data_IF_358643761557
#
_entry.id   IF_358643761557
#
_cell.length_a   1.000
_cell.length_b   1.000
_cell.length_c   1.000
_cell.angle_alpha   90.00
_cell.angle_beta   90.00
_cell.angle_gamma   90.00
#
_symmetry.space_group_name_H-M   'P 1'
#
loop_
_entity.id
_entity.type
_entity.pdbx_description
1 polymer ?
#
# COMPACT_ATOMS: atom_id res chain seq x y z
N UNK A 1 -1.28 -0.97 13.25
CA UNK A 1 -2.02 -1.74 12.76
C UNK A 1 -1.95 -0.40 11.31
N UNK A 2 -1.53 -0.29 10.12
CA UNK A 2 -2.40 0.89 9.12
C UNK A 2 -2.61 -0.09 8.14
N UNK A 3 -3.47 0.61 6.97
CA UNK A 3 -4.23 -0.05 5.73
C UNK A 3 -3.46 0.73 4.65
N UNK A 4 -2.92 -0.53 3.59
CA UNK A 4 -2.44 0.01 2.68
C UNK A 4 -3.62 0.00 1.33
N UNK A 5 -4.03 0.99 1.01
CA UNK A 5 -4.88 0.58 -0.15
C UNK A 5 -4.24 1.78 -1.97
N UNK A 6 -4.21 0.44 -2.66
CA UNK A 6 -3.53 1.24 -4.22
C UNK A 6 -4.57 0.90 -5.06
N UNK A 7 -5.34 1.72 -5.67
CA UNK A 7 -6.51 1.33 -6.47
C UNK A 7 -6.58 2.26 -7.76
N UNK A 8 -7.28 2.36 -8.98
CA UNK A 8 -8.17 3.03 -10.04
C UNK A 8 -9.11 2.35 -10.20
N UNK A 9 -10.41 3.12 -10.50
CA UNK A 9 -11.51 3.04 -10.53
C UNK A 9 -11.87 2.74 -11.94
N UNK A 10 -11.09 3.50 -13.23
CA UNK A 10 -11.41 3.07 -14.46
C UNK A 10 -10.32 2.78 -15.78
N UNK A 11 -10.20 1.26 -15.41
CA UNK A 11 -10.80 0.47 -15.20
C UNK A 11 -10.55 0.18 -13.80
N UNK A 12 -11.07 -0.48 -13.03
CA UNK A 12 -11.02 -0.71 -11.59
C UNK A 12 -10.16 -1.82 -11.59
N UNK A 13 -9.08 -1.74 -10.89
CA UNK A 13 -7.66 -2.57 -10.47
C UNK A 13 -7.26 -2.01 -9.14
N UNK A 14 -7.43 -3.26 -8.12
CA UNK A 14 -6.56 -2.35 -6.67
C UNK A 14 -6.81 -3.42 -5.98
N UNK A 15 -5.79 -3.66 -4.59
CA UNK A 15 -5.52 -4.01 -3.91
C UNK A 15 -5.25 -3.17 -2.53
N UNK A 16 -5.80 -4.45 -1.23
CA UNK A 16 -5.59 -3.85 -0.01
C UNK A 16 -4.52 -5.00 0.68
N UNK A 17 -3.67 -4.17 1.67
CA UNK A 17 -2.79 -4.78 2.06
C UNK A 17 -2.54 -4.09 3.99
N UNK A 18 -2.35 -5.40 4.52
CA UNK A 18 -2.06 -5.08 6.10
C UNK A 18 -0.88 -4.77 6.47
N UNK A 19 -0.89 -3.71 7.16
CA UNK A 19 1.17 -3.04 7.10
C UNK A 19 1.11 -3.15 8.96
N UNK A 20 1.50 -3.97 9.52
CA UNK A 20 2.03 -3.76 10.93
C UNK A 20 3.25 -3.32 11.37
N UNK A 21 4.13 -2.70 10.75
CA UNK A 21 5.61 -2.13 10.78
C UNK A 21 5.77 -1.29 9.50
N UNK A 22 7.08 -0.56 9.57
CA UNK A 22 7.69 0.39 8.42
C UNK A 22 8.32 -0.97 7.87
N UNK A 23 8.63 -1.72 8.06
CA UNK A 23 9.60 -3.46 7.24
C UNK A 23 8.44 -3.85 6.42
N UNK A 24 6.91 -4.28 6.98
CA UNK A 24 6.36 -4.92 6.38
C UNK A 24 5.73 -3.56 4.77
N UNK A 25 5.65 -2.38 5.06
CA UNK A 25 5.58 -1.62 3.90
C UNK A 25 6.53 -1.77 3.12
N UNK A 26 7.93 -1.45 3.22
CA UNK A 26 9.35 -1.61 2.94
C UNK A 26 9.33 -2.72 1.69
N UNK A 27 8.89 -4.10 2.58
CA UNK A 27 8.93 -5.20 1.50
C UNK A 27 7.68 -5.40 0.71
N UNK A 28 6.49 -4.83 0.66
CA UNK A 28 5.31 -4.43 -0.57
C UNK A 28 6.14 -3.72 -1.04
N UNK A 29 6.34 -2.35 -1.28
CA UNK A 29 6.99 -1.20 -2.29
C UNK A 29 8.34 -1.81 -2.77
N UNK A 30 8.96 -2.61 -2.11
CA UNK A 30 10.29 -3.08 -2.90
C UNK A 30 9.70 -4.37 -3.75
N UNK A 31 8.50 -5.15 -3.48
CA UNK A 31 8.24 -5.99 -4.04
C UNK A 31 7.30 -5.25 -5.71
N UNK A 32 6.84 -3.84 -5.57
CA UNK A 32 7.15 -3.35 -6.82
C UNK A 32 7.96 -2.80 -7.74
N UNK A 33 8.92 -1.87 -6.62
CA UNK A 33 9.96 -0.99 -7.40
C UNK A 33 11.19 -1.56 -7.11
N UNK A 34 11.62 -3.09 -6.46
CA UNK A 34 13.10 -3.16 -6.48
C UNK A 34 13.95 -3.30 -7.07
N UNK A 35 13.18 -3.28 -8.91
CA UNK A 35 14.17 -3.07 -10.15
C UNK A 35 14.42 -1.91 -10.36
N UNK A 36 13.95 -0.62 -9.60
CA UNK A 36 14.20 0.44 -10.16
C UNK A 36 15.96 1.54 -9.13
N UNK A 37 16.12 0.61 -8.14
CA UNK A 37 17.08 0.65 -7.27
C UNK A 37 17.00 1.82 -5.99
N UNK A 38 15.60 2.52 -6.32
CA UNK A 38 15.30 3.40 -4.83
C UNK A 38 15.60 3.39 -3.74
N UNK A 39 15.15 1.97 -3.62
CA UNK A 39 15.16 1.50 -2.04
C UNK A 39 16.75 0.54 -1.73
N UNK A 40 17.64 0.46 -3.18
CA UNK A 40 18.74 -0.13 -3.02
C UNK A 40 19.70 0.80 -2.74
N UNK A 41 21.31 0.53 -1.90
CA UNK A 41 22.53 1.38 -1.93
C UNK A 41 23.21 1.60 -3.17
N UNK A 42 24.46 2.19 -3.09
CA UNK A 42 24.80 2.32 -3.74
C UNK A 42 25.86 0.92 -4.34
N UNK A 43 25.68 -0.17 -4.25
CA UNK A 43 26.02 -1.49 -4.17
C UNK A 43 25.14 -2.55 -4.89
N UNK A 44 23.78 -2.44 -5.00
CA UNK A 44 22.58 -2.65 -5.55
C UNK A 44 21.94 -3.41 -4.60
N UNK A 45 23.08 -3.57 -2.82
CA UNK A 45 21.65 -4.19 -1.90
C UNK A 45 20.61 -3.26 -1.25
N UNK A 46 19.34 -4.13 -1.07
CA UNK A 46 18.42 -3.25 -0.48
C UNK A 46 18.78 -2.82 0.72
N UNK A 47 18.36 -0.99 0.73
CA UNK A 47 18.67 -0.48 1.97
C UNK A 47 17.67 -1.20 3.53
N UNK A 48 18.11 -0.95 4.55
CA UNK A 48 17.70 -1.42 5.97
C UNK A 48 16.37 -0.44 5.50
N UNK A 49 14.75 -1.30 6.30
CA UNK A 49 13.74 -0.87 6.04
C UNK A 49 13.66 0.38 7.28
N UNK A 50 14.85 0.14 8.55
CA UNK A 50 14.25 0.95 9.86
C UNK A 50 14.76 2.86 9.05
N UNK A 51 15.38 2.39 8.00
CA UNK A 51 16.42 3.78 7.63
C UNK A 51 14.99 4.97 6.43
N UNK A 52 13.97 4.35 6.17
CA UNK A 52 12.77 4.87 5.79
C UNK A 52 11.46 5.33 6.44
N UNK A 53 11.12 6.34 6.09
CA UNK A 53 9.74 6.80 6.30
C UNK A 53 8.81 6.43 6.07
N UNK A 54 7.52 6.36 6.53
CA UNK A 54 6.90 5.81 5.61
C UNK A 54 6.26 6.80 4.68
N UNK A 55 6.66 7.83 4.26
CA UNK A 55 6.21 8.71 3.48
C UNK A 55 7.17 9.12 2.45
N UNK A 56 8.51 8.47 2.45
CA UNK A 56 9.05 8.34 1.57
C UNK A 56 9.02 6.97 1.11
N UNK A 57 8.69 5.71 1.41
CA UNK A 57 7.97 4.79 0.86
C UNK A 57 6.58 4.68 0.00
N UNK A 58 6.07 5.61 0.32
CA UNK A 58 4.73 5.65 -0.42
C UNK A 58 5.13 6.26 -1.47
N UNK A 59 5.57 7.81 -1.67
CA UNK A 59 6.31 8.52 -2.40
C UNK A 59 7.31 7.26 -3.66
N UNK A 60 7.78 6.76 -3.26
CA UNK A 60 8.36 5.80 -4.10
C UNK A 60 7.35 4.88 -4.84
N UNK A 61 6.40 4.40 -3.93
CA UNK A 61 5.22 3.66 -4.48
C UNK A 61 4.70 4.17 -5.70
N UNK A 62 4.44 5.59 -5.49
CA UNK A 62 3.51 6.17 -5.95
C UNK A 62 4.44 6.89 -7.42
N UNK A 63 5.89 6.91 -7.38
CA UNK A 63 6.47 7.16 -8.85
C UNK A 63 6.54 6.17 -9.28
N UNK A 64 6.05 5.01 -9.50
CA UNK A 64 6.15 3.49 -10.14
C UNK A 64 4.89 2.92 -10.52
N UNK A 65 4.15 3.18 -9.34
CA UNK A 65 2.48 2.15 -9.71
C UNK A 65 1.73 3.34 -10.71
N UNK A 66 1.08 2.84 -11.67
CA UNK A 66 0.14 2.90 -12.20
C UNK A 66 -1.66 3.85 -11.42
N UNK A 67 -1.74 3.28 -10.49
CA UNK A 67 -2.85 3.24 -9.43
C UNK A 67 -3.13 4.84 -8.96
N UNK A 68 -4.52 5.41 -9.33
CA UNK A 68 -4.53 6.91 -9.18
C UNK A 68 -4.97 7.21 -7.73
N UNK A 69 -4.97 6.39 -6.83
CA UNK A 69 -4.69 6.41 -5.06
C UNK A 69 -3.91 5.15 -4.61
N UNK A 70 -2.79 5.57 -3.47
CA UNK A 70 -2.02 5.18 -2.81
C UNK A 70 -2.29 5.91 -1.39
N UNK A 71 -2.66 5.30 -0.34
CA UNK A 71 -3.04 5.62 0.92
C UNK A 71 -2.81 4.72 1.57
N UNK A 72 -1.59 5.45 2.75
CA UNK A 72 -1.95 4.30 3.97
C UNK A 72 -2.72 5.01 5.12
N UNK A 73 -3.75 4.08 5.64
CA UNK A 73 -4.88 4.86 6.83
C UNK A 73 -4.57 4.05 7.33
N UNK A 74 -5.12 4.66 8.78
CA UNK A 74 -4.99 4.05 10.47
C UNK A 74 -6.36 3.51 10.69
N UNK A 75 -7.44 3.13 9.74
CA UNK A 75 -8.48 2.64 9.87
C UNK A 75 -9.12 2.31 9.13
N UNK A 76 -10.15 0.99 8.67
CA UNK A 76 -11.31 0.53 8.00
C UNK A 76 -12.22 1.67 8.11
N UNK A 77 -12.59 2.60 8.83
CA UNK A 77 -13.59 3.73 7.96
C UNK A 77 -12.63 4.73 7.60
N UNK A 78 -11.45 4.99 7.94
CA UNK A 78 -10.45 5.62 6.94
C UNK A 78 -10.89 4.98 5.40
N UNK A 79 -10.25 3.54 5.41
CA UNK A 79 -10.33 3.04 3.96
C UNK A 79 -11.74 3.26 3.15
N UNK A 80 -12.80 2.59 3.45
CA UNK A 80 -14.16 2.86 3.55
C UNK A 80 -13.80 4.29 2.89
N UNK A 81 -14.01 5.10 3.64
CA UNK A 81 -13.81 6.70 3.08
C UNK A 81 -13.03 7.00 1.88
N UNK A 82 -12.14 6.42 1.59
CA UNK A 82 -11.32 6.33 0.12
C UNK A 82 -11.91 6.60 -1.36
N UNK A 83 -13.26 6.07 -1.84
CA UNK A 83 -13.74 5.98 -2.22
C UNK A 83 -15.17 5.21 -2.86
N UNK A 84 -16.83 5.96 -2.85
CA UNK A 84 -17.57 5.39 -3.08
C UNK A 84 -18.04 4.38 -4.34
N UNK A 85 -16.88 4.12 -4.92
CA UNK A 85 -17.04 2.70 -6.41
C UNK A 85 -17.72 1.51 -5.76
N UNK A 86 -18.50 0.80 -6.47
CA UNK A 86 -19.33 -0.68 -5.94
C UNK A 86 -17.86 -1.50 -5.79
N UNK A 87 -17.33 -1.58 -6.52
CA UNK A 87 -16.08 -2.58 -6.33
C UNK A 87 -14.77 -2.42 -5.28
N UNK A 88 -14.68 -0.94 -5.17
CA UNK A 88 -13.96 -1.09 -4.39
C UNK A 88 -14.33 -1.14 -2.75
N UNK A 89 -15.39 -0.98 -2.54
CA UNK A 89 -16.28 -1.19 -1.08
C UNK A 89 -16.16 -2.69 -1.29
N UNK A 90 -16.55 -3.37 -2.66
CA UNK A 90 -16.65 -4.42 -2.41
C UNK A 90 -14.94 -5.37 -1.48
N UNK A 91 -14.36 -4.95 -2.43
CA UNK A 91 -12.89 -5.10 -2.25
C UNK A 91 -12.11 -4.81 -0.68
N UNK A 92 -13.14 -3.75 0.01
CA UNK A 92 -12.95 -3.64 1.47
C UNK A 92 -13.64 -4.59 2.35
N UNK A 93 -14.59 -5.13 1.52
CA UNK A 93 -15.70 -5.84 2.62
C UNK A 93 -14.90 -7.32 2.64
N UNK A 94 -14.33 -8.15 1.32
CA UNK A 94 -13.61 -8.80 1.38
C UNK A 94 -12.15 -8.99 2.37
N UNK A 95 -11.14 -7.93 2.17
CA UNK A 95 -10.16 -8.15 3.29
C UNK A 95 -10.43 -7.68 4.61
N UNK A 96 -11.80 -7.28 4.94
CA UNK A 96 -12.17 -7.19 6.38
C UNK A 96 -12.03 -8.00 6.67
N UNK A 97 -13.58 -9.07 5.87
CA UNK A 97 -13.28 -10.78 6.54
C UNK A 97 -12.41 -11.91 6.77
N UNK A 98 -11.23 -11.49 5.42
CA UNK A 98 -10.04 -12.41 5.39
C UNK A 98 -9.09 -12.26 6.59
N UNK A 99 -9.19 -11.21 7.10
CA UNK A 99 -8.52 -10.22 7.92
C UNK A 99 -9.00 -10.16 9.46
N UNK A 100 -10.49 -11.02 9.98
CA UNK A 100 -11.46 -10.85 10.87
C UNK A 100 -10.99 -9.36 11.67
N UNK A 101 -11.36 -8.20 11.07
CA UNK A 101 -11.54 -6.91 11.60
C UNK A 101 -12.73 -6.62 11.82
N UNK A 102 -13.07 -5.61 12.81
CA UNK A 102 -14.60 -5.11 13.00
C UNK A 102 -14.74 -4.08 11.90
N UNK A 103 -15.40 -4.10 11.24
CA UNK A 103 -16.14 -3.79 10.08
C UNK A 103 -15.98 -1.61 10.20
#
# INVERSE_FOLDING_TARGET
>A
MKILASFSVNPFYGEIARINSIRDLHRVVHARCGLLGGLDDEQGFPRDPESFTEDELLAEFRSVSRHDIIELVDSVDALKALSDDPKFLKLCEEFIELNQLEA
#
